data_IF_426653831455
#
_entry.id   IF_426653831455
#
_cell.length_a   1.000
_cell.length_b   1.000
_cell.length_c   1.000
_cell.angle_alpha   90.00
_cell.angle_beta   90.00
_cell.angle_gamma   90.00
#
_symmetry.space_group_name_H-M   'P 1'
#
loop_
_entity.id
_entity.type
_entity.pdbx_description
1 polymer ?
#
# COMPACT_ATOMS: atom_id res chain seq x y z
N UNK A 1 6.37 -17.35 31.28
CA UNK A 1 4.93 -17.66 30.91
C UNK A 1 4.85 -17.54 29.79
N UNK A 2 4.09 -18.23 29.20
CA UNK A 2 3.35 -17.95 27.79
C UNK A 2 2.23 -16.77 27.91
N UNK A 3 2.22 -16.07 26.82
CA UNK A 3 1.23 -15.20 26.31
C UNK A 3 0.33 -15.45 25.60
N UNK A 4 -0.89 -15.53 25.93
CA UNK A 4 -2.28 -16.03 25.02
C UNK A 4 -2.76 -14.53 24.14
N UNK A 5 -2.65 -14.76 22.62
CA UNK A 5 -3.55 -13.84 21.96
C UNK A 5 -4.70 -14.66 21.04
N UNK A 6 -5.66 -13.76 20.61
CA UNK A 6 -6.69 -14.81 20.10
C UNK A 6 -6.24 -14.53 18.76
N UNK A 7 -5.56 -13.79 18.20
CA UNK A 7 -4.85 -13.52 16.95
C UNK A 7 -3.35 -13.11 17.24
N UNK A 8 -2.38 -13.41 16.12
CA UNK A 8 -1.27 -13.70 15.54
C UNK A 8 -1.12 -12.93 14.81
N UNK A 9 -0.85 -12.30 14.66
CA UNK A 9 -0.84 -11.41 13.07
C UNK A 9 1.28 -11.50 12.59
N UNK A 10 1.40 -12.35 11.59
CA UNK A 10 2.77 -12.08 11.52
C UNK A 10 3.14 -11.26 10.23
N UNK A 11 3.98 -10.08 10.35
CA UNK A 11 4.07 -9.03 9.91
C UNK A 11 3.33 -7.47 9.82
N UNK A 12 4.01 -6.74 10.57
CA UNK A 12 3.66 -5.29 10.34
C UNK A 12 3.36 -4.37 8.64
N UNK A 13 3.31 -5.37 8.05
CA UNK A 13 3.07 -4.58 6.36
C UNK A 13 1.96 -4.09 6.18
N UNK A 14 1.95 -4.32 4.48
CA UNK A 14 0.44 -3.41 3.95
C UNK A 14 -0.53 -3.78 4.83
N UNK A 15 -0.65 -5.16 4.61
CA UNK A 15 -1.58 -5.88 5.04
C UNK A 15 -2.28 -5.82 6.56
N UNK A 16 -0.79 -6.43 7.31
CA UNK A 16 -1.33 -6.05 8.78
C UNK A 16 -1.04 -5.61 9.81
N UNK A 17 -1.04 -4.05 9.10
CA UNK A 17 -1.16 -2.88 9.54
C UNK A 17 -2.89 -2.93 9.69
N UNK A 18 -3.39 -3.31 8.43
CA UNK A 18 -5.08 -3.46 8.64
C UNK A 18 -5.59 -4.07 9.51
N UNK A 19 -4.84 -5.57 9.39
CA UNK A 19 -5.53 -6.57 10.37
C UNK A 19 -5.67 -6.10 11.56
N UNK A 20 -4.23 -5.90 11.91
CA UNK A 20 -4.42 -5.33 13.79
C UNK A 20 -5.24 -4.48 13.83
N UNK A 21 -5.24 -3.29 13.13
CA UNK A 21 -6.22 -2.28 13.46
C UNK A 21 -7.51 -2.46 13.17
N UNK A 22 -7.71 -3.53 12.54
CA UNK A 22 -9.66 -4.18 12.65
C UNK A 22 -10.15 -5.13 13.54
N UNK A 23 -9.08 -6.20 13.68
CA UNK A 23 -8.92 -6.89 14.57
C UNK A 23 -9.15 -6.29 15.91
N UNK A 24 -8.66 -5.42 16.73
CA UNK A 24 -8.53 -4.90 17.47
C UNK A 24 -9.47 -3.74 17.95
N UNK A 25 -10.93 -3.64 16.72
CA UNK A 25 -11.44 -2.67 17.10
C UNK A 25 -13.17 -3.40 18.32
N UNK A 26 -13.01 -4.56 18.57
CA UNK A 26 -13.43 -5.85 19.16
C UNK A 26 -12.86 -5.32 20.15
N UNK A 27 -12.74 -4.77 21.39
CA UNK A 27 -12.32 -4.70 22.62
C UNK A 27 -12.14 -6.46 23.64
N UNK A 28 -13.02 -7.26 23.35
CA UNK A 28 -12.63 -8.25 23.69
C UNK A 28 -11.97 -9.04 23.10
N UNK A 29 -10.99 -8.98 21.73
CA UNK A 29 -9.99 -9.79 21.29
C UNK A 29 -8.92 -9.38 21.46
N UNK A 30 -7.81 -10.14 21.75
CA UNK A 30 -6.66 -9.85 22.22
C UNK A 30 -5.79 -9.95 20.87
N UNK A 31 -5.06 -8.82 20.68
CA UNK A 31 -4.15 -9.02 18.70
C UNK A 31 -2.64 -9.08 19.30
N UNK A 32 -1.90 -9.72 18.45
CA UNK A 32 -0.23 -9.23 18.58
C UNK A 32 0.30 -8.68 17.18
N UNK A 33 0.57 -8.32 16.69
CA UNK A 33 1.55 -7.62 15.41
C UNK A 33 2.74 -8.26 15.70
N UNK A 34 3.72 -8.93 15.18
CA UNK A 34 4.60 -9.50 14.85
C UNK A 34 5.34 -8.67 13.34
N UNK A 35 6.38 -7.70 13.63
CA UNK A 35 7.10 -7.56 12.88
C UNK A 35 8.27 -7.64 12.79
N UNK A 36 9.13 -8.60 11.81
CA UNK A 36 10.65 -8.73 11.89
C UNK A 36 11.78 -7.08 11.48
N UNK A 37 11.22 -5.95 11.37
CA UNK A 37 11.60 -4.82 11.19
C UNK A 37 11.94 -4.11 12.36
N UNK A 38 12.35 -2.72 12.36
CA UNK A 38 12.81 -1.88 13.44
C UNK A 38 10.97 -0.80 13.06
N UNK A 39 11.14 0.05 13.98
CA UNK A 39 10.00 1.18 13.97
C UNK A 39 10.62 1.94 12.87
N UNK A 40 9.16 2.96 12.57
CA UNK A 40 9.35 3.40 11.30
C UNK A 40 9.99 5.42 11.29
N UNK A 41 10.74 5.34 12.78
CA UNK A 41 11.33 6.79 13.34
C UNK A 41 11.62 7.76 12.45
N UNK A 42 12.48 6.77 11.25
CA UNK A 42 13.48 7.92 10.32
C UNK A 42 12.83 8.60 9.41
N UNK A 43 12.91 10.17 9.67
CA UNK A 43 12.59 11.45 8.31
C UNK A 43 12.63 10.98 7.36
N UNK A 44 13.51 10.10 6.50
CA UNK A 44 13.42 9.80 5.54
C UNK A 44 12.16 8.96 4.99
N UNK A 45 11.64 8.15 5.57
CA UNK A 45 10.25 7.38 5.37
C UNK A 45 9.44 8.44 4.93
N UNK A 46 9.20 9.54 5.56
CA UNK A 46 8.10 10.49 5.60
C UNK A 46 8.36 11.44 4.31
N UNK A 47 8.93 11.52 3.95
CA UNK A 47 9.35 12.69 2.71
C UNK A 47 9.26 11.54 1.19
N UNK A 48 8.52 12.04 0.56
CA UNK A 48 8.03 10.79 -0.73
C UNK A 48 9.04 11.73 -1.69
N UNK A 49 9.74 12.43 -2.06
CA UNK A 49 11.13 12.58 -2.73
C UNK A 49 12.17 11.50 -2.62
N UNK A 50 12.20 11.27 -1.38
CA UNK A 50 13.26 9.81 -0.97
C UNK A 50 13.08 8.76 -1.00
N UNK A 51 11.99 8.42 -1.87
CA UNK A 51 11.78 6.67 -2.09
C UNK A 51 12.47 6.60 -2.17
N UNK A 52 13.06 6.46 -3.46
CA UNK A 52 14.16 6.12 -4.35
C UNK A 52 15.48 5.83 -3.48
N UNK A 53 16.00 6.22 -2.44
CA UNK A 53 16.92 5.66 -1.57
C UNK A 53 16.52 4.98 -0.61
N UNK A 54 15.32 4.60 -0.40
CA UNK A 54 14.65 4.04 0.40
C UNK A 54 14.80 2.41 0.05
N UNK A 55 14.88 2.17 -1.38
CA UNK A 55 14.79 0.29 -1.85
C UNK A 55 16.35 0.37 -1.87
N UNK A 56 17.31 0.93 -1.54
CA UNK A 56 18.82 0.26 -1.52
C UNK A 56 19.51 0.34 0.26
N UNK A 57 19.11 0.33 1.14
CA UNK A 57 19.10 1.03 2.84
C UNK A 57 18.96 -0.53 3.10
N UNK A 58 19.84 -0.52 3.76
CA UNK A 58 19.65 -2.57 4.13
C UNK A 58 19.02 -2.32 5.71
N UNK A 59 18.95 -1.33 6.68
CA UNK A 59 18.47 -1.10 7.63
C UNK A 59 16.69 -1.72 7.72
N UNK A 60 15.95 -0.94 6.62
CA UNK A 60 14.77 -1.17 6.06
C UNK A 60 14.12 -2.20 5.16
N UNK A 61 14.81 -3.22 4.93
CA UNK A 61 15.09 -3.61 3.57
C UNK A 61 15.68 -5.02 4.05
N UNK A 62 14.46 -6.13 3.24
CA UNK A 62 14.95 -7.86 3.53
C UNK A 62 16.22 -7.40 2.04
N UNK A 63 16.50 -6.97 1.58
CA UNK A 63 17.46 -7.12 0.47
C UNK A 63 17.35 -8.29 -0.04
N UNK A 64 16.74 -8.31 -0.71
CA UNK A 64 16.38 -10.22 -1.12
C UNK A 64 17.16 -9.58 -2.78
N UNK A 65 17.58 -10.96 -3.08
CA UNK A 65 18.24 -10.83 -4.78
C UNK A 65 17.62 -11.99 -5.52
N UNK A 66 17.35 -12.09 -6.57
CA UNK A 66 16.49 -13.21 -7.21
C UNK A 66 17.58 -14.05 -8.01
N UNK A 67 17.26 -15.52 -8.29
CA UNK A 67 18.78 -16.17 -8.54
C UNK A 67 18.57 -16.08 -10.09
N UNK A 68 19.94 -16.60 -10.58
CA UNK A 68 19.91 -15.96 -12.11
C UNK A 68 18.69 -16.39 -12.97
N UNK A 69 18.42 -15.20 -13.87
CA UNK A 69 17.56 -15.68 -14.54
C UNK A 69 17.81 -16.25 -16.08
N UNK A 70 17.74 -16.96 -16.83
CA UNK A 70 18.33 -17.54 -17.87
C UNK A 70 17.18 -16.44 -18.91
N UNK A 71 16.52 -16.14 -18.52
CA UNK A 71 15.06 -15.08 -19.39
C UNK A 71 15.69 -13.80 -19.56
N UNK A 72 16.86 -13.42 -18.42
CA UNK A 72 17.82 -12.42 -18.53
C UNK A 72 19.26 -12.00 -18.51
N UNK A 73 19.50 -12.79 -19.41
CA UNK A 73 20.77 -13.27 -19.52
C UNK A 73 22.22 -13.85 -18.72
N UNK A 74 21.09 -14.50 -17.27
CA UNK A 74 21.91 -15.22 -16.32
C UNK A 74 21.78 -13.89 -15.27
N UNK A 75 21.13 -13.04 -15.03
CA UNK A 75 21.39 -11.72 -14.17
C UNK A 75 20.35 -11.90 -13.04
N UNK A 76 20.95 -11.06 -12.05
CA UNK A 76 20.43 -11.41 -10.82
C UNK A 76 19.74 -10.17 -10.41
N UNK A 77 18.68 -9.81 -10.40
CA UNK A 77 17.93 -8.66 -10.14
C UNK A 77 17.50 -8.30 -8.44
N UNK A 78 18.25 -7.12 -8.02
CA UNK A 78 17.74 -6.44 -6.67
C UNK A 78 16.19 -6.30 -6.25
N UNK A 79 15.65 -7.19 -5.26
CA UNK A 79 14.60 -7.55 -4.70
C UNK A 79 14.27 -6.71 -3.75
N UNK A 80 13.72 -5.37 -3.39
CA UNK A 80 13.70 -4.97 -2.49
C UNK A 80 12.39 -4.68 -1.71
N UNK A 81 11.90 -5.28 -0.53
CA UNK A 81 11.03 -5.59 0.53
C UNK A 81 11.31 -4.62 1.71
N UNK A 82 10.35 -4.01 2.07
CA UNK A 82 10.33 -3.74 3.67
C UNK A 82 10.32 -4.66 4.60
N UNK A 83 11.41 -3.99 5.27
CA UNK A 83 11.37 -4.57 6.41
C UNK A 83 11.66 -3.45 7.57
N UNK A 84 10.20 -2.96 8.24
CA UNK A 84 10.03 -1.99 9.12
C UNK A 84 8.49 -1.93 9.14
N UNK A 85 8.03 -1.66 10.18
CA UNK A 85 6.51 -1.02 10.99
C UNK A 85 6.15 -0.25 9.28
N UNK A 86 5.61 -0.96 8.84
CA UNK A 86 4.08 -0.24 7.40
C UNK A 86 5.09 -1.13 6.34
N UNK A 87 5.88 -2.26 6.51
CA UNK A 87 6.67 -2.93 5.37
C UNK A 87 6.99 -2.48 4.10
N UNK A 88 6.44 -2.80 3.32
CA UNK A 88 7.04 -2.47 1.57
C UNK A 88 6.46 -1.11 1.70
N UNK A 89 5.08 -0.78 1.79
CA UNK A 89 4.14 0.65 2.15
C UNK A 89 5.00 1.66 2.34
N UNK A 90 6.05 1.39 3.38
CA UNK A 90 7.08 2.07 3.71
C UNK A 90 8.20 2.61 3.13
N UNK A 91 8.08 1.94 2.17
CA UNK A 91 9.91 2.15 1.04
C UNK A 91 9.15 2.38 -0.68
N UNK A 92 7.68 2.09 -0.64
CA UNK A 92 6.86 2.07 -1.76
C UNK A 92 6.99 3.73 -2.72
N UNK A 93 6.73 4.04 -4.10
CA UNK A 93 6.26 4.89 -4.77
C UNK A 93 5.37 5.84 -4.36
N UNK A 94 4.14 5.26 -3.67
CA UNK A 94 2.85 5.83 -3.33
C UNK A 94 2.22 6.08 -4.29
N UNK A 95 2.20 5.64 -5.99
CA UNK A 95 1.43 5.46 -6.37
C UNK A 95 -0.29 4.67 -5.97
N UNK A 96 -0.82 5.34 -6.22
CA UNK A 96 -2.38 4.97 -6.07
C UNK A 96 -3.05 4.49 -6.99
N UNK A 97 -2.62 2.94 -7.26
CA UNK A 97 -3.98 2.32 -8.37
C UNK A 97 -4.98 1.43 -7.67
N UNK A 98 -6.06 0.99 -8.40
CA UNK A 98 -6.35 -0.68 -7.71
C UNK A 98 -6.26 -1.68 -8.77
N UNK A 99 -6.36 -2.87 -9.15
CA UNK A 99 -6.44 -3.80 -10.30
C UNK A 99 -7.73 -3.57 -11.19
N UNK A 100 -7.26 -4.00 -12.15
CA UNK A 100 -8.31 -3.74 -13.38
C UNK A 100 -9.94 -4.99 -12.69
N UNK A 101 -11.15 -4.09 -13.41
CA UNK A 101 -12.43 -5.43 -12.89
C UNK A 101 -12.43 -6.67 -13.04
N UNK A 102 -11.48 -6.85 -14.14
CA UNK A 102 -10.79 -8.38 -14.38
C UNK A 102 -9.97 -8.87 -13.53
N UNK A 103 -9.37 -8.12 -13.39
CA UNK A 103 -8.31 -8.85 -11.99
C UNK A 103 -9.23 -9.94 -10.75
N UNK A 104 -10.56 -8.66 -10.17
CA UNK A 104 -10.78 -9.09 -9.81
C UNK A 104 -12.03 -10.36 -10.07
N UNK A 105 -12.74 -10.28 -10.99
CA UNK A 105 -13.85 -11.00 -11.84
C UNK A 105 -13.07 -13.09 -12.07
N UNK A 106 -11.59 -12.75 -12.38
CA UNK A 106 -11.08 -13.55 -12.75
C UNK A 106 -10.84 -14.87 -11.70
N UNK A 107 -10.21 -13.79 -10.18
CA UNK A 107 -9.81 -14.78 -9.06
C UNK A 107 -11.58 -15.45 -8.68
N UNK A 108 -12.43 -14.20 -9.00
CA UNK A 108 -14.01 -15.11 -8.05
C UNK A 108 -13.98 -16.36 -9.57
N UNK A 109 -13.65 -16.46 -10.47
CA UNK A 109 -14.12 -17.53 -12.05
C UNK A 109 -13.42 -18.46 -11.14
N UNK A 110 -11.95 -18.28 -10.82
CA UNK A 110 -11.33 -19.32 -10.54
C UNK A 110 -11.47 -20.26 -8.70
N UNK A 111 -12.59 -19.39 -8.19
CA UNK A 111 -13.26 -19.95 -6.86
C UNK A 111 -13.01 -19.56 -5.61
N UNK A 112 -12.38 -17.84 -5.76
CA UNK A 112 -12.30 -17.28 -4.92
C UNK A 112 -13.77 -16.10 -4.86
N UNK A 113 -14.84 -17.43 -4.03
CA UNK A 113 -16.25 -17.10 -3.87
C UNK A 113 -15.84 -15.43 -3.37
N UNK A 114 -16.71 -13.82 -3.28
CA UNK A 114 -16.90 -12.70 -3.11
C UNK A 114 -15.60 -12.14 -3.00
N UNK A 115 -14.77 -12.41 -4.29
CA UNK A 115 -13.72 -11.59 -4.11
C UNK A 115 -13.95 -10.92 -6.18
N UNK A 116 -15.22 -10.77 -6.53
CA UNK A 116 -15.20 -10.13 -7.95
C UNK A 116 -14.68 -8.85 -7.49
N UNK A 117 -15.15 -7.50 -8.46
CA UNK A 117 -14.88 -6.21 -8.19
C UNK A 117 -16.00 -5.58 -7.68
N UNK A 118 -17.23 -5.79 -8.09
CA UNK A 118 -18.17 -5.36 -7.19
C UNK A 118 -18.51 -5.83 -5.46
N UNK A 119 -17.47 -7.07 -5.36
CA UNK A 119 -17.72 -7.63 -3.96
C UNK A 119 -16.49 -6.78 -3.04
N UNK A 120 -15.45 -6.15 -3.50
CA UNK A 120 -14.52 -5.32 -3.01
C UNK A 120 -14.28 -4.22 -3.02
N UNK A 121 -14.95 -3.61 -4.37
CA UNK A 121 -15.19 -2.21 -4.21
C UNK A 121 -15.80 -1.27 -3.13
N UNK A 122 -16.50 -1.94 -2.33
CA UNK A 122 -16.74 -1.30 -0.88
C UNK A 122 -16.10 -1.15 -0.01
N UNK A 123 -14.77 -2.56 -0.31
CA UNK A 123 -13.70 -2.32 0.90
C UNK A 123 -12.61 -1.21 0.74
N UNK A 124 -12.37 -0.86 -0.67
CA UNK A 124 -11.40 -0.05 -1.50
C UNK A 124 -12.25 1.30 -0.90
N UNK A 125 -13.27 1.88 -1.11
CA UNK A 125 -14.35 2.71 -1.07
C UNK A 125 -14.14 2.79 0.83
N UNK A 126 -14.17 2.05 1.81
CA UNK A 126 -14.02 1.93 2.86
C UNK A 126 -12.62 2.26 3.57
N UNK A 127 -11.87 1.66 2.91
CA UNK A 127 -10.47 2.46 3.12
C UNK A 127 -9.76 3.74 2.56
N UNK A 128 -10.67 4.43 2.03
CA UNK A 128 -9.92 5.41 1.59
C UNK A 128 -11.02 6.90 1.38
N UNK A 129 -9.96 7.78 1.79
CA UNK A 129 -10.24 9.00 1.81
C UNK A 129 -9.72 9.76 0.79
N UNK A 130 -10.17 10.18 0.03
CA UNK A 130 -10.47 10.52 -1.71
C UNK A 130 -10.26 12.21 -1.51
N UNK A 131 -9.30 12.85 -1.86
CA UNK A 131 -8.82 14.50 -1.46
C UNK A 131 -9.15 14.61 -3.48
N UNK A 132 -9.38 14.40 -4.06
CA UNK A 132 -9.93 14.95 -5.55
C UNK A 132 -11.75 15.15 -5.53
N UNK A 133 -11.76 15.20 -6.82
CA UNK A 133 -13.68 15.58 -7.31
C UNK A 133 -14.72 14.05 -6.52
N UNK A 134 -15.90 14.27 -7.03
CA UNK A 134 -16.48 13.38 -5.94
C UNK A 134 -16.67 12.54 -7.12
N UNK A 135 -16.75 10.80 -7.09
CA UNK A 135 -16.84 9.88 -8.06
C UNK A 135 -17.24 8.49 -7.28
N UNK A 136 -18.29 8.02 -7.72
CA UNK A 136 -19.13 7.40 -7.37
C UNK A 136 -18.18 6.22 -7.02
N UNK A 137 -17.06 5.61 -7.45
CA UNK A 137 -16.04 4.67 -6.90
C UNK A 137 -15.14 5.38 -6.29
N UNK A 138 -15.48 6.36 -5.48
CA UNK A 138 -14.21 6.79 -4.42
C UNK A 138 -14.96 7.05 -3.09
N UNK A 139 -14.17 6.88 -2.17
CA UNK A 139 -14.45 6.61 -0.62
C UNK A 139 -14.17 8.16 0.01
N UNK A 140 -14.41 8.27 0.67
CA UNK A 140 -14.07 9.61 1.59
C UNK A 140 -14.47 9.55 3.19
N UNK A 141 -13.67 10.09 3.95
CA UNK A 141 -13.59 9.40 5.36
C UNK A 141 -12.73 8.19 5.75
N UNK A 142 -12.50 7.62 5.11
CA UNK A 142 -11.45 6.24 5.30
C UNK A 142 -10.13 6.94 6.04
N UNK A 143 -9.40 5.50 6.56
CA UNK A 143 -7.94 6.46 7.34
C UNK A 143 -7.00 6.25 6.32
N UNK A 144 -6.98 5.85 4.87
CA UNK A 144 -5.69 5.96 4.00
C UNK A 144 -6.17 7.13 2.88
N UNK A 145 -5.50 8.72 3.40
CA UNK A 145 -5.67 9.47 2.18
C UNK A 145 -4.92 9.38 1.11
N UNK A 146 -6.10 9.33 0.17
CA UNK A 146 -5.86 9.58 -1.54
C UNK A 146 -5.75 10.41 -2.08
N UNK A 147 -5.10 10.71 -2.79
CA UNK A 147 -5.33 12.61 -3.49
C UNK A 147 -4.44 12.56 -4.81
N UNK A 148 -4.73 13.29 -5.65
CA UNK A 148 -4.16 13.73 -7.06
C UNK A 148 -2.58 14.29 -6.45
N UNK A 149 -1.69 13.86 -8.06
CA UNK A 149 -0.63 14.29 -7.45
C UNK A 149 -0.60 15.79 -7.86
N UNK A 150 0.40 16.42 -7.26
CA UNK A 150 0.62 18.31 -7.32
C UNK A 150 1.62 18.64 -8.41
N UNK A 151 2.25 17.60 -9.03
CA UNK A 151 3.85 18.13 -9.95
C UNK A 151 2.99 18.78 -10.98
N UNK A 152 3.80 19.65 -11.31
CA UNK A 152 3.70 20.98 -12.28
C UNK A 152 4.90 21.06 -13.31
N UNK A 153 5.60 20.01 -13.67
CA UNK A 153 6.97 20.04 -14.59
C UNK A 153 6.03 19.86 -15.67
N UNK A 154 6.66 20.25 -16.90
CA UNK A 154 5.77 20.95 -18.14
C UNK A 154 5.68 19.06 -18.94
N UNK A 155 6.59 18.58 -18.70
CA UNK A 155 6.70 16.96 -19.05
C UNK A 155 5.95 16.22 -19.21
N UNK A 156 5.07 16.41 -18.02
CA UNK A 156 3.56 15.74 -16.87
C UNK A 156 2.48 16.14 -18.79
N UNK A 157 2.42 17.28 -19.34
CA UNK A 157 1.50 17.53 -19.86
C UNK A 157 1.53 17.35 -21.44
N UNK A 158 2.93 17.69 -21.62
CA UNK A 158 3.73 17.50 -22.96
C UNK A 158 3.24 15.44 -23.20
N UNK A 159 3.64 15.14 -22.14
CA UNK A 159 3.64 13.54 -21.97
C UNK A 159 2.31 12.96 -22.52
N UNK A 160 0.89 13.62 -21.63
CA UNK A 160 0.04 13.19 -21.69
C UNK A 160 -1.01 13.76 -23.18
N UNK A 161 -0.30 14.55 -23.80
CA UNK A 161 -0.87 15.42 -25.20
C UNK A 161 -0.32 14.57 -26.16
N UNK A 162 0.94 14.04 -25.92
CA UNK A 162 1.45 12.91 -26.73
C UNK A 162 0.98 11.91 -26.93
N UNK A 163 0.45 11.24 -26.20
CA UNK A 163 -0.42 10.06 -25.83
C UNK A 163 -1.48 10.55 -26.69
N UNK A 164 -2.03 11.39 -26.48
CA UNK A 164 -3.34 11.64 -27.37
C UNK A 164 -4.01 11.84 -28.71
N UNK A 165 -2.68 12.76 -29.51
CA UNK A 165 -1.98 12.73 -30.32
C UNK A 165 -1.97 10.89 -31.73
N UNK A 166 -1.15 10.07 -30.20
CA UNK A 166 -0.71 8.90 -30.76
C UNK A 166 -2.28 8.36 -30.67
N UNK A 167 -3.60 8.87 -30.32
CA UNK A 167 -4.96 8.27 -30.54
C UNK A 167 -5.39 7.47 -28.98
N UNK A 168 -4.30 7.98 -28.02
CA UNK A 168 -5.24 7.21 -26.40
C UNK A 168 -5.90 8.06 -25.93
N UNK A 169 -6.58 7.73 -25.22
CA UNK A 169 -7.96 8.73 -24.49
C UNK A 169 -7.01 9.06 -23.11
N UNK A 170 -7.13 10.51 -23.13
CA UNK A 170 -6.60 10.96 -21.78
C UNK A 170 -7.85 11.08 -20.23
N UNK A 171 -6.78 10.44 -19.36
CA UNK A 171 -7.66 9.78 -18.21
C UNK A 171 -6.80 10.95 -16.92
N UNK A 172 -8.26 10.91 -16.38
CA UNK A 172 -8.67 12.22 -15.33
C UNK A 172 -8.25 10.78 -14.30
N UNK A 173 -8.76 9.33 -13.88
CA UNK A 173 -8.33 8.83 -12.77
C UNK A 173 -8.17 7.23 -13.07
N UNK A 174 -6.88 6.80 -12.98
CA UNK A 174 -6.83 5.54 -13.15
C UNK A 174 -7.63 3.86 -12.49
N UNK A 175 -8.64 4.86 -11.60
CA UNK A 175 -9.44 3.66 -10.53
C UNK A 175 -10.57 4.03 -11.61
N UNK A 176 -10.71 4.32 -12.62
CA UNK A 176 -12.45 4.07 -12.94
C UNK A 176 -12.58 2.78 -13.81
N UNK A 177 -13.89 2.74 -14.46
CA UNK A 177 -13.66 0.81 -14.72
C UNK A 177 -12.95 0.93 -16.05
N UNK A 178 -13.47 2.02 -16.99
CA UNK A 178 -12.02 2.13 -18.28
C UNK A 178 -10.48 2.19 -17.67
N UNK A 179 -9.47 1.54 -18.16
CA UNK A 179 -7.63 2.30 -17.40
C UNK A 179 -7.07 2.53 -18.66
N UNK A 180 -7.84 2.27 -19.95
CA UNK A 180 -6.46 2.89 -20.99
C UNK A 180 -6.41 4.05 -21.34
N UNK A 181 -5.21 4.54 -21.55
CA UNK A 181 -4.61 5.89 -21.77
C UNK A 181 -3.80 6.74 -21.08
N UNK A 182 -3.73 7.63 -20.76
CA UNK A 182 -2.63 8.63 -20.06
C UNK A 182 -3.77 9.73 -19.46
N UNK A 183 -2.71 9.65 -18.06
CA UNK A 183 -3.18 11.02 -17.05
C UNK A 183 -2.41 10.88 -16.32
N UNK A 184 -2.52 11.68 -15.29
CA UNK A 184 -1.85 11.84 -13.69
C UNK A 184 -2.14 10.74 -12.80
N UNK A 185 -1.49 10.26 -11.94
CA UNK A 185 -1.41 9.27 -11.13
C UNK A 185 -2.13 9.90 -9.46
N UNK A 186 -2.81 9.07 -8.92
CA UNK A 186 -2.95 9.73 -7.50
C UNK A 186 -2.01 8.96 -6.80
N UNK A 187 -2.08 9.47 -5.32
CA UNK A 187 -0.73 9.09 -4.62
C UNK A 187 -1.67 8.91 -2.98
N UNK A 188 -0.95 8.32 -2.20
CA UNK A 188 -1.18 7.99 -0.98
C UNK A 188 -0.15 8.81 -0.18
N UNK A 189 -0.46 10.03 -0.44
CA UNK A 189 0.41 11.38 0.52
C UNK A 189 -0.65 12.30 1.15
N UNK A 190 -0.11 12.65 2.47
CA UNK A 190 -1.15 13.78 3.26
C UNK A 190 -0.31 14.76 4.09
N UNK A 191 -0.21 16.01 3.78
CA UNK A 191 -0.10 17.50 4.32
C UNK A 191 1.80 17.19 4.29
N UNK A 192 1.88 16.86 2.07
CA UNK A 192 3.40 16.53 1.75
C UNK A 192 3.98 15.22 2.68
N UNK A 193 3.50 14.31 3.33
CA UNK A 193 3.91 13.49 3.88
C UNK A 193 3.52 12.28 3.38
N UNK A 194 4.27 11.05 2.80
CA UNK A 194 4.16 9.70 2.95
C UNK A 194 3.02 9.10 3.81
N UNK A 195 1.77 8.59 3.35
CA UNK A 195 0.78 8.58 4.04
C UNK A 195 0.42 6.94 4.07
N UNK A 196 1.24 6.07 5.09
CA UNK A 196 1.64 4.40 5.31
C UNK A 196 0.00 3.92 5.54
N UNK A 197 0.21 2.26 5.27
CA UNK A 197 -1.05 1.85 6.17
C UNK A 197 -0.50 1.82 7.61
N UNK A 198 0.83 2.07 8.09
CA UNK A 198 0.97 2.16 9.41
C UNK A 198 0.69 3.25 10.56
N UNK A 199 1.18 4.42 9.61
CA UNK A 199 -0.06 5.59 9.69
C UNK A 199 -1.33 5.76 9.83
N UNK A 200 -2.10 5.22 8.90
CA UNK A 200 -3.40 5.84 8.75
C UNK A 200 -4.39 4.43 10.12
N UNK A 201 -3.97 3.38 10.08
CA UNK A 201 -4.50 2.08 10.70
C UNK A 201 -3.75 1.60 11.57
N UNK A 202 -2.60 1.00 12.26
CA UNK A 202 -2.01 0.57 12.87
C UNK A 202 -1.49 1.69 14.10
N UNK A 203 -0.98 3.38 14.01
CA UNK A 203 -0.16 3.48 15.23
C UNK A 203 -1.89 4.28 15.97
N UNK A 204 -2.84 4.80 15.20
CA UNK A 204 -4.34 4.98 15.65
C UNK A 204 -5.08 4.41 16.50
N UNK A 205 -4.77 2.86 16.34
CA UNK A 205 -5.35 1.56 17.19
C UNK A 205 -3.89 1.60 18.25
N UNK A 206 -2.86 1.48 18.09
CA UNK A 206 -1.93 0.99 19.32
C UNK A 206 -2.13 1.71 20.65
N UNK A 207 -3.01 2.62 20.79
CA UNK A 207 -3.37 3.13 22.14
C UNK A 207 -4.12 2.26 22.94
N UNK A 208 -4.63 1.03 21.99
CA UNK A 208 -5.80 -0.20 22.54
C UNK A 208 -5.23 -0.85 23.80
N UNK A 209 -6.00 -1.17 24.63
CA UNK A 209 -5.18 -2.33 25.79
C UNK A 209 -4.98 -3.62 25.24
N UNK A 210 -6.22 -3.82 24.28
CA UNK A 210 -6.00 -5.04 23.65
C UNK A 210 -5.19 -5.38 22.24
N UNK A 211 -4.69 -4.89 21.90
CA UNK A 211 -3.66 -4.92 20.79
C UNK A 211 -2.11 -4.78 21.44
N UNK A 212 -1.63 -5.40 20.70
CA UNK A 212 0.46 -5.64 21.35
C UNK A 212 1.07 -5.61 19.90
N UNK A 213 2.05 -4.40 19.67
CA UNK A 213 2.26 -4.37 18.63
C UNK A 213 4.21 -4.72 19.04
N UNK A 214 4.80 -5.64 18.30
CA UNK A 214 6.13 -6.01 18.51
C UNK A 214 6.98 -5.81 17.49
N UNK A 215 8.35 -5.01 17.74
CA UNK A 215 9.26 -4.63 16.28
C UNK A 215 10.23 -5.33 16.72
N UNK A 216 11.36 -5.93 16.03
CA UNK A 216 12.03 -7.30 15.73
C UNK A 216 12.01 -8.24 16.06
N UNK A 217 11.02 -8.65 15.67
CA UNK A 217 10.48 -10.12 16.56
C UNK A 217 10.19 -10.63 14.83
N UNK A 218 11.00 -11.79 14.66
CA UNK A 218 11.14 -12.23 13.00
C UNK A 218 10.55 -13.55 13.54
N UNK A 219 9.63 -14.23 13.15
CA UNK A 219 8.59 -15.55 12.83
C UNK A 219 9.34 -16.51 12.60
N UNK A 220 9.80 -17.52 13.60
CA UNK A 220 10.59 -18.94 12.93
C UNK A 220 9.39 -20.27 13.23
N UNK A 221 9.45 -20.90 12.06
CA UNK A 221 9.05 -22.07 12.05
C UNK A 221 9.79 -23.62 13.00
#
# INVERSE_FOLDING_TARGET
>A
MAEEFDYIVVGAGSAGCVLGARLSEDASVRVLVLEAGGRDWMPLYKVPMFAGILFRKRYNNWNYVTEPEPGLDGRRLNWPRGKVLGGSNQINGMVYTRGHRLDYDSWRQMGCEGWSYDDVLPFFKKSEDFRGPDASHHGKGGPLTVRPGRATAPLYDALIEAGAEAGYPVMEDFNEPEREGFGRYHFTIRDGRRWTTAQAFLKPAMGRPNLTVRTGCHATG
#
